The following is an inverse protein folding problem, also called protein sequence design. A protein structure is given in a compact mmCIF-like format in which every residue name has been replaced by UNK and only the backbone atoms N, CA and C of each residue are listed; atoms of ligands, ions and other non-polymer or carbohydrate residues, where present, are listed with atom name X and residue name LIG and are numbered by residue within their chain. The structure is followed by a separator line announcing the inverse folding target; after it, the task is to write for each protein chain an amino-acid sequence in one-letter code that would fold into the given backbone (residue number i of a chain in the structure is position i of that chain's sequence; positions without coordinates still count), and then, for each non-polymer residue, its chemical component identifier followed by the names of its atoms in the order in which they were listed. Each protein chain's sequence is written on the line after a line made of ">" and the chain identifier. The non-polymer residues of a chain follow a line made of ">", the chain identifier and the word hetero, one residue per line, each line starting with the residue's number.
data_IF_168536817436
#
_entry.id   IF_168536817436
#
_cell.length_a   1.000
_cell.length_b   1.000
_cell.length_c   1.000
_cell.angle_alpha   90.00
_cell.angle_beta   90.00
_cell.angle_gamma   90.00
#
_symmetry.space_group_name_H-M   'P 1'
#
loop_
_entity.id
_entity.type
_entity.pdbx_description
1 polymer ?
#
# COMPACT_ATOMS: atom_id res chain seq x y z
N UNK A 1 -6.24 -3.57 -19.05
CA UNK A 1 -4.95 -3.46 -20.18
C UNK A 1 -4.39 -2.80 -19.38
N UNK A 2 -2.74 -3.44 -19.09
CA UNK A 2 -1.44 -3.20 -18.48
C UNK A 2 -0.98 -2.11 -18.69
N UNK A 3 -0.77 -1.27 -18.27
CA UNK A 3 0.04 0.00 -18.71
C UNK A 3 1.01 0.84 -17.68
N UNK A 4 2.37 0.49 -18.23
CA UNK A 4 2.99 1.47 -17.45
C UNK A 4 2.94 2.88 -16.40
N UNK A 5 3.13 2.76 -15.32
CA UNK A 5 2.73 3.94 -14.68
C UNK A 5 2.88 5.46 -15.19
N UNK A 6 3.77 6.35 -15.68
CA UNK A 6 4.22 6.96 -16.27
C UNK A 6 3.47 7.15 -17.91
N UNK A 7 3.04 6.03 -18.03
CA UNK A 7 2.38 6.42 -19.86
C UNK A 7 0.88 6.70 -19.23
N UNK A 8 0.41 5.88 -17.77
CA UNK A 8 -0.85 6.33 -17.70
C UNK A 8 -0.64 8.20 -16.76
N UNK A 9 0.30 8.15 -16.37
CA UNK A 9 0.07 9.53 -16.16
C UNK A 9 1.36 10.38 -16.04
N UNK A 10 1.64 10.89 -17.39
CA UNK A 10 3.06 11.03 -18.11
C UNK A 10 3.40 12.87 -17.52
N UNK A 11 2.42 13.39 -16.87
CA UNK A 11 2.75 14.85 -16.57
C UNK A 11 2.98 14.89 -14.89
N UNK A 12 2.68 13.57 -14.35
CA UNK A 12 2.89 13.55 -12.87
C UNK A 12 4.69 13.85 -12.83
N UNK A 13 4.73 15.01 -11.82
CA UNK A 13 6.03 14.88 -11.67
C UNK A 13 6.33 14.07 -10.31
N UNK A 14 7.65 13.51 -10.04
CA UNK A 14 7.58 12.59 -8.40
C UNK A 14 9.32 12.90 -8.92
N UNK A 15 9.54 13.17 -7.16
CA UNK A 15 11.05 13.34 -6.62
C UNK A 15 11.88 12.02 -7.53
N UNK A 16 13.24 12.09 -7.46
CA UNK A 16 13.83 11.07 -8.16
C UNK A 16 13.83 9.59 -7.31
N UNK A 17 13.72 9.58 -5.99
CA UNK A 17 13.51 8.25 -5.81
C UNK A 17 12.49 7.39 -5.73
N UNK A 18 10.77 8.50 -5.57
CA UNK A 18 10.10 7.38 -5.94
C UNK A 18 9.58 7.63 -7.18
N UNK A 19 10.28 8.23 -8.43
CA UNK A 19 10.09 8.00 -9.52
C UNK A 19 10.96 6.65 -10.05
N UNK A 20 12.70 6.51 -9.53
CA UNK A 20 12.61 5.03 -9.82
C UNK A 20 11.82 3.82 -9.20
N UNK A 21 11.46 4.18 -8.57
CA UNK A 21 10.47 3.14 -7.90
C UNK A 21 9.54 2.75 -8.74
N UNK A 22 8.39 3.60 -9.59
CA UNK A 22 7.42 3.90 -10.43
C UNK A 22 7.73 3.40 -11.75
N UNK A 23 9.60 3.31 -12.07
CA UNK A 23 9.40 3.22 -13.34
C UNK A 23 8.48 1.92 -14.02
N UNK A 24 8.95 0.59 -12.99
CA UNK A 24 8.57 -0.90 -13.23
C UNK A 24 7.29 -1.18 -12.51
N UNK A 25 6.47 -0.03 -11.96
CA UNK A 25 5.20 -0.06 -11.79
C UNK A 25 4.09 -0.01 -13.17
N UNK A 26 2.95 -1.26 -12.63
CA UNK A 26 2.40 -1.44 -14.23
C UNK A 26 0.46 -0.52 -13.30
N UNK A 27 0.33 0.20 -13.98
CA UNK A 27 -1.50 0.34 -13.80
C UNK A 27 -2.46 -1.05 -14.13
N UNK A 28 -3.03 -1.47 -13.63
CA UNK A 28 -3.82 -2.84 -13.67
C UNK A 28 -4.98 -2.35 -14.61
N UNK A 29 -5.76 -1.09 -13.69
CA UNK A 29 -7.26 -0.61 -13.60
C UNK A 29 -6.73 0.86 -12.85
N UNK A 30 -7.79 1.41 -14.05
CA UNK A 30 -8.14 2.91 -13.11
C UNK A 30 -9.73 3.18 -13.36
N UNK A 31 -10.68 3.20 -11.85
CA UNK A 31 -12.03 3.32 -11.91
C UNK A 31 -12.46 4.41 -10.89
N UNK A 32 -13.18 5.17 -11.62
CA UNK A 32 -14.13 6.56 -10.98
C UNK A 32 -15.24 5.82 -10.11
N UNK A 33 -15.94 6.44 -8.98
CA UNK A 33 -17.12 6.03 -8.64
C UNK A 33 -17.64 7.02 -9.57
N UNK A 34 -19.37 6.63 -9.49
CA UNK A 34 -20.24 7.52 -10.53
C UNK A 34 -20.48 8.96 -9.84
N UNK A 35 -20.24 9.61 -8.89
CA UNK A 35 -19.99 11.00 -8.48
C UNK A 35 -18.57 11.47 -8.61
N UNK A 36 -17.81 10.56 -9.06
CA UNK A 36 -16.43 11.19 -9.57
C UNK A 36 -15.40 12.01 -8.21
N UNK A 37 -15.89 11.46 -7.00
CA UNK A 37 -15.35 12.12 -6.07
C UNK A 37 -14.13 11.48 -5.40
N UNK A 38 -14.13 9.77 -6.07
CA UNK A 38 -13.19 8.61 -5.62
C UNK A 38 -12.65 8.21 -6.87
N UNK A 39 -10.81 8.50 -7.38
CA UNK A 39 -10.49 7.27 -7.87
C UNK A 39 -9.86 6.48 -7.63
N UNK A 40 -9.93 4.96 -8.20
CA UNK A 40 -9.41 3.53 -7.55
C UNK A 40 -8.08 3.36 -8.61
N UNK A 41 -7.11 3.94 -8.54
CA UNK A 41 -5.60 3.27 -9.11
C UNK A 41 -4.94 1.46 -8.79
N UNK A 42 -5.32 0.64 -9.64
CA UNK A 42 -5.13 -0.51 -9.10
C UNK A 42 -3.60 -0.79 -9.88
N UNK A 43 -2.33 -1.33 -9.38
CA UNK A 43 -1.00 -1.09 -9.87
C UNK A 43 -0.77 -2.67 -9.06
N UNK A 44 0.34 -3.03 -10.09
CA UNK A 44 1.35 -4.15 -9.80
C UNK A 44 2.68 -4.08 -9.59
N UNK A 45 3.07 -4.07 -8.85
CA UNK A 45 4.95 -3.96 -8.64
C UNK A 45 5.57 -5.16 -8.53
N UNK A 46 6.93 -5.60 -8.53
CA UNK A 46 7.70 -6.68 -8.14
C UNK A 46 8.44 -6.53 -7.18
N UNK A 47 8.27 -4.98 -6.71
CA UNK A 47 9.44 -5.06 -5.58
C UNK A 47 8.25 -4.52 -4.45
N UNK A 48 8.17 -4.99 -2.99
CA UNK A 48 7.01 -3.47 -1.82
C UNK A 48 7.73 -2.88 -2.02
N UNK A 49 6.71 -1.64 -2.45
CA UNK A 49 6.83 -0.03 -2.04
C UNK A 49 6.39 0.45 -0.65
N UNK A 50 7.08 0.83 0.23
CA UNK A 50 6.49 1.34 1.07
C UNK A 50 5.31 2.19 1.28
N UNK A 51 4.18 2.03 2.68
CA UNK A 51 3.15 2.48 1.99
C UNK A 51 2.84 4.36 2.41
N UNK A 52 4.11 4.87 3.04
CA UNK A 52 4.54 6.51 3.08
C UNK A 52 4.82 6.69 0.90
N UNK A 53 5.51 6.33 0.58
CA UNK A 53 5.49 5.79 -0.73
C UNK A 53 4.44 6.19 -1.52
N UNK A 54 3.69 5.34 -1.85
CA UNK A 54 2.00 5.03 -2.07
C UNK A 54 1.55 6.40 -1.63
N UNK A 55 1.50 7.02 -0.58
CA UNK A 55 0.54 7.92 0.13
C UNK A 55 0.66 9.46 -0.68
N UNK A 56 2.28 9.66 -0.38
CA UNK A 56 3.00 10.63 -0.84
C UNK A 56 2.63 10.80 -2.96
N UNK A 57 2.37 9.54 -3.44
CA UNK A 57 2.24 9.61 -4.62
C UNK A 57 0.51 9.59 -5.03
N UNK A 58 -0.51 8.86 -3.68
CA UNK A 58 -1.78 9.72 -4.45
C UNK A 58 -1.61 11.17 -4.15
N UNK A 59 -0.87 12.05 -3.07
CA UNK A 59 -1.56 13.20 -2.91
C UNK A 59 -0.93 13.77 -3.87
N UNK A 60 0.97 13.53 -4.71
CA UNK A 60 1.27 14.52 -5.89
C UNK A 60 0.14 14.10 -6.75
N UNK A 61 -0.31 12.92 -7.35
CA UNK A 61 -1.52 12.70 -7.88
C UNK A 61 -2.89 14.06 -8.17
N UNK A 62 -3.34 13.68 -6.79
CA UNK A 62 -4.57 14.91 -6.77
C UNK A 62 -3.83 16.52 -6.63
N UNK A 63 -2.89 16.31 -6.23
CA UNK A 63 -2.29 18.22 -6.22
C UNK A 63 -2.03 18.63 -8.04
N UNK A 64 -1.18 17.85 -8.74
CA UNK A 64 -1.00 17.97 -9.63
C UNK A 64 -1.76 18.02 -10.80
N UNK A 65 -2.74 16.86 -11.12
CA UNK A 65 -3.87 16.65 -11.79
C UNK A 65 -5.21 16.96 -11.40
N UNK A 66 -5.49 17.03 -10.31
CA UNK A 66 -6.40 17.50 -9.52
C UNK A 66 -7.11 18.70 -8.90
N UNK A 67 -6.06 19.79 -9.31
CA UNK A 67 -5.89 20.71 -7.82
C UNK A 67 -7.25 21.09 -7.61
N UNK A 68 -7.96 21.48 -8.58
CA UNK A 68 -9.26 22.18 -8.31
C UNK A 68 -10.83 21.33 -7.55
N UNK A 69 -10.23 20.08 -7.35
CA UNK A 69 -11.43 19.12 -7.19
C UNK A 69 -11.05 18.17 -5.60
N UNK A 70 -12.87 18.31 -4.94
CA UNK A 70 -12.63 17.87 -3.94
C UNK A 70 -12.39 16.40 -4.28
N UNK A 71 -11.45 15.61 -4.37
CA UNK A 71 -11.69 14.03 -4.69
C UNK A 71 -10.98 13.58 -4.31
N UNK A 72 -10.85 11.95 -3.59
CA UNK A 72 -9.99 11.43 -3.37
C UNK A 72 -9.50 10.76 -4.73
N UNK A 73 -7.94 10.22 -4.44
CA UNK A 73 -7.24 9.25 -5.15
C UNK A 73 -6.77 8.20 -3.91
N UNK A 74 -7.00 7.35 -4.60
CA UNK A 74 -6.54 5.76 -4.16
C UNK A 74 -5.55 5.35 -4.56
N UNK A 75 -4.41 4.48 -4.42
CA UNK A 75 -4.05 3.37 -4.95
C UNK A 75 -4.14 2.03 -4.32
N UNK A 76 -4.13 0.90 -5.12
CA UNK A 76 -4.63 0.12 -4.34
C UNK A 76 -3.31 -1.05 -4.98
N UNK A 77 -2.33 -1.18 -4.21
CA UNK A 77 -0.79 -1.82 -4.76
C UNK A 77 -0.90 -3.26 -4.74
N UNK A 78 -0.68 -4.47 -5.66
CA UNK A 78 -0.17 -5.85 -5.84
C UNK A 78 1.11 -6.54 -5.92
N UNK A 79 1.72 -7.08 -4.73
CA UNK A 79 3.04 -7.28 -5.51
C UNK A 79 3.17 -8.77 -5.30
N UNK A 80 3.85 -8.61 -7.12
CA UNK A 80 4.29 -10.01 -7.69
C UNK A 80 5.66 -9.87 -7.49
N UNK A 81 5.29 -10.78 -6.23
CA UNK A 81 7.19 -10.62 -5.67
C UNK A 81 7.35 -12.70 -6.25
N UNK A 82 8.77 -11.99 -6.24
CA UNK A 82 9.58 -13.84 -6.89
C UNK A 82 9.43 -14.92 -5.49
N UNK A 83 9.85 -16.05 -6.19
CA UNK A 83 9.89 -16.91 -4.97
C UNK A 83 11.00 -17.15 -3.62
N UNK A 84 11.55 -15.77 -3.76
CA UNK A 84 12.64 -15.60 -3.24
C UNK A 84 12.09 -14.91 -2.28
N UNK A 85 11.12 -14.24 -2.02
CA UNK A 85 10.11 -13.63 -0.61
C UNK A 85 9.71 -15.06 0.02
N UNK A 86 10.21 -15.00 1.44
CA UNK A 86 8.95 -15.73 2.13
C UNK A 86 8.25 -15.02 2.58
N UNK A 87 7.24 -14.99 3.65
CA UNK A 87 6.44 -14.27 4.30
C UNK A 87 7.55 -13.73 5.64
N UNK A 88 8.51 -13.91 6.54
CA UNK A 88 9.45 -13.53 6.57
C UNK A 88 9.67 -12.34 6.29
N UNK A 89 10.59 -12.98 4.90
CA UNK A 89 11.36 -11.63 4.95
C UNK A 89 10.52 -10.73 3.98
N UNK A 90 9.55 -10.91 3.57
CA UNK A 90 8.28 -9.39 3.05
C UNK A 90 7.92 -9.01 4.43
N UNK A 91 7.86 -9.58 5.56
CA UNK A 91 7.32 -8.62 6.74
C UNK A 91 8.32 -8.25 7.34
N UNK A 92 9.79 -8.26 6.97
CA UNK A 92 10.68 -7.84 7.85
C UNK A 92 10.69 -6.54 7.06
N UNK A 93 10.52 -6.17 5.67
CA UNK A 93 11.05 -5.54 4.77
C UNK A 93 9.41 -4.34 4.86
N UNK A 94 8.59 -4.85 4.53
CA UNK A 94 6.93 -4.31 4.83
C UNK A 94 6.50 -3.94 6.23
N UNK A 95 6.82 -3.92 7.26
CA UNK A 95 6.85 -3.84 9.33
C UNK A 95 6.10 -2.68 9.33
N UNK A 96 6.91 -2.01 8.82
CA UNK A 96 6.57 -0.51 9.01
C UNK A 96 5.10 0.20 8.49
N UNK A 97 5.11 -0.03 6.79
CA UNK A 97 4.35 0.39 5.86
C UNK A 97 2.84 -0.66 6.68
N UNK A 98 2.97 -1.61 6.79
CA UNK A 98 2.11 -2.81 7.63
C UNK A 98 1.23 -1.75 8.53
N UNK A 99 2.30 -1.72 9.66
CA UNK A 99 1.60 -0.26 10.57
C UNK A 99 1.39 0.57 10.38
N UNK A 100 1.76 1.12 9.25
CA UNK A 100 1.18 2.40 8.82
C UNK A 100 -0.08 2.27 8.36
N UNK A 101 -0.36 1.44 7.54
CA UNK A 101 -1.96 0.79 7.46
C UNK A 101 -2.60 0.49 8.55
N UNK A 102 -2.19 -0.26 9.50
CA UNK A 102 -2.82 -0.27 10.48
C UNK A 102 -3.50 0.84 11.15
N UNK A 103 -2.23 1.74 11.48
CA UNK A 103 -2.68 2.92 11.98
C UNK A 103 -3.46 4.11 11.59
N UNK A 104 -3.46 3.84 10.55
CA UNK A 104 -4.31 4.96 9.52
C UNK A 104 -5.77 4.18 9.31
N UNK A 105 -6.43 2.73 9.65
CA UNK A 105 -7.34 2.39 9.70
C UNK A 105 -8.21 1.95 11.21
N UNK A 106 -7.30 1.84 11.74
CA UNK A 106 -8.40 1.96 13.47
C UNK A 106 -6.72 2.39 14.45
N UNK A 107 -6.35 2.95 15.32
CA UNK A 107 -5.35 3.30 15.98
C UNK A 107 -5.20 1.96 17.18
N UNK A 108 -6.33 1.37 17.53
CA UNK A 108 -6.74 0.35 18.36
C UNK A 108 -5.69 -0.79 17.53
N UNK A 109 -5.92 -1.74 16.52
CA UNK A 109 -5.61 -2.46 15.87
C UNK A 109 -4.27 -2.17 16.00
N UNK A 110 -3.58 -0.97 15.03
CA UNK A 110 -2.45 -0.69 15.21
C UNK A 110 -1.63 -1.18 16.74
N UNK A 111 -2.29 -0.82 17.76
CA UNK A 111 -1.68 -0.78 19.38
C UNK A 111 -1.65 -2.36 19.38
N UNK A 112 -2.75 -3.38 18.97
CA UNK A 112 -2.64 -4.77 19.23
C UNK A 112 -1.81 -5.60 18.21
N UNK A 113 -1.54 -5.34 17.18
CA UNK A 113 -0.48 -5.82 15.92
C UNK A 113 0.85 -5.30 16.41
N UNK A 114 1.20 -4.07 17.32
CA UNK A 114 2.98 -3.76 17.42
C UNK A 114 3.02 -4.60 18.92
N UNK A 115 2.10 -5.05 19.38
CA UNK A 115 2.61 -6.08 20.65
C UNK A 115 2.25 -7.83 19.98
N UNK A 116 1.86 -7.67 19.11
CA UNK A 116 2.03 -9.02 18.86
C UNK A 116 3.01 -10.12 18.41
N UNK A 117 3.34 -11.26 18.30
CA UNK A 117 4.44 -12.08 17.97
C UNK A 117 4.20 -12.69 17.16
N UNK A 118 4.96 -12.62 16.30
CA UNK A 118 4.87 -13.10 15.26
C UNK A 118 5.69 -14.33 14.53
N UNK A 119 5.02 -15.69 14.83
CA UNK A 119 6.39 -16.95 14.10
C UNK A 119 5.51 -17.48 12.79
N UNK A 120 6.96 -17.89 12.42
CA UNK A 120 6.57 -18.06 10.65
C UNK A 120 7.00 -20.35 10.51
N UNK A 121 6.10 -20.76 11.22
CA UNK A 121 6.09 -22.31 11.19
C UNK A 121 5.89 -23.17 9.77
N UNK A 122 5.94 -22.52 9.05
CA UNK A 122 6.47 -22.59 7.60
C UNK A 122 6.73 -21.81 6.81
N UNK A 123 7.30 -21.60 5.44
CA UNK A 123 8.16 -21.00 4.73
C UNK A 123 6.50 -19.62 4.16
N UNK A 124 5.43 -20.20 4.04
CA UNK A 124 4.64 -19.31 3.65
C UNK A 124 3.48 -19.49 4.40
N UNK A 125 3.54 -19.54 6.10
CA UNK A 125 2.67 -19.58 7.10
C UNK A 125 3.24 -18.59 7.97
N UNK A 126 2.07 -17.64 8.39
CA UNK A 126 2.08 -16.51 9.49
C UNK A 126 0.78 -16.85 10.42
N UNK A 127 1.47 -16.87 11.74
CA UNK A 127 1.06 -17.02 13.24
C UNK A 127 1.15 -15.68 13.88
N UNK A 128 0.01 -15.25 14.36
CA UNK A 128 -0.03 -13.67 14.73
C UNK A 128 -0.84 -14.22 16.28
N UNK A 129 0.32 -14.14 17.31
CA UNK A 129 -0.78 -14.13 18.59
C UNK A 129 -1.09 -12.81 19.06
N UNK A 130 -1.97 -12.05 19.82
CA UNK A 130 -1.95 -10.86 20.44
C UNK A 130 -2.57 -11.60 22.06
N UNK A 131 -1.96 -10.41 22.36
CA UNK A 131 -2.16 -10.84 24.03
C UNK A 131 -3.46 -10.63 24.64
N UNK A 132 -4.19 -11.67 24.97
CA UNK A 132 -5.25 -11.63 25.35
C UNK A 132 -6.32 -10.31 26.47
N UNK A 133 -6.61 -9.20 25.79
CA UNK A 133 -6.82 -7.81 26.62
C UNK A 133 -8.05 -7.55 26.35
N UNK A 134 -8.89 -6.73 27.01
CA UNK A 134 -10.83 -6.64 26.81
C UNK A 134 -10.80 -5.72 25.75
N UNK A 135 -9.39 -5.04 25.13
CA UNK A 135 -9.75 -4.32 24.03
C UNK A 135 -9.37 -5.44 22.97
N UNK A 136 -8.68 -6.72 22.68
CA UNK A 136 -9.19 -7.68 21.79
C UNK A 136 -10.66 -8.37 22.00
N UNK A 137 -11.17 -8.30 22.67
CA UNK A 137 -12.25 -9.01 23.09
C UNK A 137 -13.58 -8.40 22.79
N UNK A 138 -13.34 -7.48 22.44
CA UNK A 138 -14.32 -6.61 21.94
C UNK A 138 -14.32 -5.70 20.42
N UNK A 139 -13.51 -6.93 19.55
CA UNK A 139 -13.51 -6.67 18.27
C UNK A 139 -13.88 -8.65 17.50
#
# INVERSE_FOLDING_TARGET
>A
MNKPFFKVFPTLKLDDSTKLIFEDVTVEKVSATSRQDYIRIYISSRLPIEKNVIYQVEQEIQQQLFPDRDLMIKIYEKFLLSSQYTVQTFLDIYWESLLLEFKNYDPIEYTLLRKAEFSYPSGNSLIITIEESVIAEKK
#
